data_IF_431259595880
#
_entry.id   IF_431259595880
#
_cell.length_a   1.000
_cell.length_b   1.000
_cell.length_c   1.000
_cell.angle_alpha   90.00
_cell.angle_beta   90.00
_cell.angle_gamma   90.00
#
_symmetry.space_group_name_H-M   'P 1'
#
loop_
_entity.id
_entity.type
_entity.pdbx_description
1 polymer ?
#
# COMPACT_ATOMS: atom_id res chain seq x y z
N UNK A 1 -9.29 47.11 6.93
CA UNK A 1 -9.11 45.98 6.33
C UNK A 1 -10.04 44.77 6.85
N UNK A 2 -10.94 44.13 6.53
CA UNK A 2 -11.61 43.23 7.36
C UNK A 2 -10.97 41.85 7.55
N UNK A 3 -10.61 41.12 8.64
CA UNK A 3 -10.12 39.44 8.80
C UNK A 3 -11.07 39.10 8.79
N UNK A 4 -11.24 38.38 7.42
CA UNK A 4 -12.35 37.71 7.26
C UNK A 4 -11.86 35.75 7.99
N UNK A 5 -12.59 35.95 9.27
CA UNK A 5 -12.34 34.56 10.10
C UNK A 5 -13.15 33.45 9.28
N UNK A 6 -12.84 32.71 8.58
CA UNK A 6 -12.87 31.10 7.89
C UNK A 6 -13.44 30.48 8.47
N UNK A 7 -14.31 30.25 8.98
CA UNK A 7 -15.07 29.47 9.65
C UNK A 7 -15.25 28.07 9.54
N UNK A 8 -14.00 27.80 10.09
CA UNK A 8 -13.67 25.95 9.72
C UNK A 8 -14.51 25.38 9.64
N UNK A 9 -15.08 24.85 8.70
CA UNK A 9 -16.11 23.65 8.23
C UNK A 9 -15.14 22.35 8.65
N UNK A 10 -15.42 22.16 9.83
CA UNK A 10 -15.37 20.59 10.85
C UNK A 10 -15.63 19.56 9.85
N UNK A 11 -14.73 18.71 8.77
CA UNK A 11 -15.30 17.56 8.36
C UNK A 11 -15.68 16.83 9.12
N UNK A 12 -17.28 16.13 8.69
CA UNK A 12 -17.98 15.12 9.07
C UNK A 12 -17.86 13.98 9.45
N UNK A 13 -16.46 13.87 9.75
CA UNK A 13 -15.91 12.40 10.28
C UNK A 13 -16.59 12.15 11.88
N UNK A 14 -16.56 10.70 12.06
CA UNK A 14 -17.23 10.39 13.48
C UNK A 14 -16.15 10.46 14.35
N UNK A 15 -16.49 11.34 15.73
CA UNK A 15 -15.66 11.59 16.34
C UNK A 15 -14.22 10.77 17.02
N UNK A 16 -14.41 9.43 16.97
CA UNK A 16 -13.20 8.77 17.41
C UNK A 16 -11.95 8.75 17.00
N UNK A 17 -11.90 8.59 15.56
CA UNK A 17 -10.60 8.71 15.22
C UNK A 17 -9.93 10.20 14.83
N UNK A 18 -10.08 11.31 15.54
CA UNK A 18 -9.85 12.70 15.11
C UNK A 18 -9.46 13.01 16.66
N UNK A 19 -8.46 13.42 17.26
CA UNK A 19 -8.00 14.30 18.56
C UNK A 19 -9.09 15.36 18.68
N UNK A 20 -9.43 15.60 20.74
CA UNK A 20 -9.83 16.12 20.60
C UNK A 20 -9.60 17.77 20.25
N UNK A 21 -10.86 18.39 20.18
CA UNK A 21 -10.22 20.11 19.80
C UNK A 21 -9.66 20.52 20.87
N UNK A 22 -7.87 21.14 20.89
CA UNK A 22 -7.10 21.84 21.64
C UNK A 22 -6.03 21.08 22.49
N UNK A 23 -6.17 19.61 21.57
CA UNK A 23 -5.04 18.81 22.36
C UNK A 23 -4.00 19.26 21.33
N UNK A 24 -2.87 19.13 21.62
CA UNK A 24 -1.40 19.66 21.28
C UNK A 24 -0.82 18.03 20.89
N UNK A 25 -0.86 16.89 20.43
CA UNK A 25 -0.29 15.78 20.56
C UNK A 25 1.27 16.17 20.43
N UNK A 26 2.12 15.41 20.45
CA UNK A 26 3.34 15.41 20.69
C UNK A 26 3.74 14.76 19.48
N UNK A 27 4.26 15.76 18.33
CA UNK A 27 4.51 15.50 16.73
C UNK A 27 5.41 15.14 16.85
N UNK A 28 5.89 14.02 16.37
CA UNK A 28 7.41 13.74 15.81
C UNK A 28 7.85 14.28 14.94
N UNK A 29 9.08 14.71 14.66
CA UNK A 29 9.83 15.95 14.36
C UNK A 29 9.28 15.99 12.60
N UNK A 30 9.32 14.84 12.07
CA UNK A 30 8.59 14.86 10.55
C UNK A 30 7.26 15.19 10.04
N UNK A 31 6.10 15.08 11.32
CA UNK A 31 5.15 15.48 11.37
C UNK A 31 4.92 16.95 11.34
N UNK A 32 6.04 17.48 11.98
CA UNK A 32 6.08 19.41 11.74
C UNK A 32 6.16 19.81 10.84
N UNK A 33 5.26 20.78 10.43
CA UNK A 33 5.43 21.82 9.36
C UNK A 33 7.06 22.19 8.93
N UNK A 34 7.16 21.77 8.13
CA UNK A 34 8.97 22.29 8.05
C UNK A 34 9.30 22.64 6.15
N UNK A 35 9.63 23.96 6.04
CA UNK A 35 10.41 24.30 4.64
C UNK A 35 11.50 23.43 4.34
N UNK A 36 12.43 22.66 5.44
CA UNK A 36 13.56 21.90 4.96
C UNK A 36 13.68 20.54 4.46
N UNK A 37 14.69 20.44 3.59
CA UNK A 37 14.78 19.61 2.83
C UNK A 37 14.75 18.46 3.92
N UNK A 38 14.18 17.40 3.51
CA UNK A 38 14.14 16.41 3.83
C UNK A 38 15.35 15.36 3.80
N UNK A 39 16.19 14.44 4.69
CA UNK A 39 17.26 13.67 4.38
C UNK A 39 17.42 12.32 4.51
N UNK A 40 18.27 11.36 4.04
CA UNK A 40 18.42 10.46 4.35
C UNK A 40 17.81 9.60 5.52
N UNK A 41 17.76 10.42 6.52
CA UNK A 41 17.66 10.12 8.19
C UNK A 41 16.69 10.21 8.37
N UNK A 42 15.67 11.59 7.54
CA UNK A 42 14.38 11.34 8.00
C UNK A 42 13.76 9.82 7.22
N UNK A 43 13.77 9.35 6.05
CA UNK A 43 13.53 8.15 5.71
C UNK A 43 13.46 7.20 6.61
N UNK A 44 14.09 6.88 6.97
CA UNK A 44 14.85 5.75 8.33
C UNK A 44 13.95 6.07 9.57
N UNK A 45 13.61 7.43 9.96
CA UNK A 45 12.90 7.68 11.12
C UNK A 45 11.70 7.72 10.67
N UNK A 46 11.06 7.87 9.59
CA UNK A 46 9.43 7.61 8.85
C UNK A 46 9.15 6.24 8.92
N UNK A 47 10.71 5.27 8.32
CA UNK A 47 9.91 4.18 8.79
C UNK A 47 10.26 3.09 9.58
N UNK A 48 10.19 3.73 10.96
CA UNK A 48 9.98 3.35 11.90
C UNK A 48 8.98 3.92 13.16
N UNK A 49 8.45 4.37 12.20
CA UNK A 49 6.89 5.15 12.89
C UNK A 49 6.00 4.72 13.05
N UNK A 50 5.57 4.52 14.39
CA UNK A 50 4.17 4.11 14.99
C UNK A 50 2.74 4.66 14.29
N UNK A 51 2.24 3.67 13.56
CA UNK A 51 0.73 3.95 13.22
C UNK A 51 -0.10 4.93 14.38
N UNK A 52 -0.79 5.92 13.79
CA UNK A 52 -1.65 7.04 14.94
C UNK A 52 -2.99 5.50 15.08
N UNK A 53 -3.51 5.81 16.29
CA UNK A 53 -4.66 5.42 16.71
C UNK A 53 -6.00 6.34 16.17
N UNK A 54 -5.02 7.53 16.64
CA UNK A 54 -5.96 9.15 16.44
C UNK A 54 -5.37 10.07 15.73
N UNK A 55 -5.83 10.47 14.41
CA UNK A 55 -4.76 11.42 13.59
C UNK A 55 -4.88 12.66 13.99
N UNK A 56 -3.51 12.99 14.62
CA UNK A 56 -3.76 14.65 15.00
C UNK A 56 -4.46 15.54 14.19
N UNK A 57 -5.16 16.62 14.59
CA UNK A 57 -5.80 17.86 13.56
C UNK A 57 -4.91 18.79 12.31
N UNK A 58 -4.08 18.79 12.81
CA UNK A 58 -2.39 19.55 12.28
C UNK A 58 -2.44 18.49 10.62
N UNK A 59 -2.47 17.27 10.93
CA UNK A 59 -2.26 16.61 9.53
C UNK A 59 -3.54 16.58 8.91
N UNK A 60 -4.42 17.12 9.40
CA UNK A 60 -5.32 17.24 8.02
C UNK A 60 -5.69 18.63 7.19
N UNK A 61 -5.45 18.19 6.17
CA UNK A 61 -5.06 19.30 5.14
C UNK A 61 -6.70 20.54 5.40
N UNK A 62 -6.12 21.52 5.05
CA UNK A 62 -6.43 22.71 5.12
C UNK A 62 -6.75 23.62 3.64
N UNK A 63 -7.88 23.66 2.76
CA UNK A 63 -8.36 24.02 1.71
C UNK A 63 -7.47 25.20 1.90
N UNK A 64 -6.56 25.82 0.50
CA UNK A 64 -5.52 26.91 0.78
C UNK A 64 -4.25 27.48 1.37
N UNK A 65 -4.40 26.50 2.00
CA UNK A 65 -2.99 26.49 2.84
C UNK A 65 -1.86 26.05 2.45
N UNK A 66 -0.73 27.12 2.89
CA UNK A 66 0.26 27.33 1.63
C UNK A 66 1.20 25.54 1.77
N UNK A 67 1.05 24.90 2.95
CA UNK A 67 1.12 23.49 3.29
C UNK A 67 0.36 22.52 3.54
N UNK A 68 0.73 21.72 2.53
CA UNK A 68 -0.08 20.32 2.45
C UNK A 68 0.96 19.20 3.73
N UNK A 69 0.10 18.69 4.47
CA UNK A 69 0.68 17.74 5.49
C UNK A 69 0.85 16.64 4.78
N UNK A 70 2.04 15.86 5.44
CA UNK A 70 1.65 14.33 5.00
C UNK A 70 0.64 13.77 4.63
N UNK A 71 0.66 12.43 3.65
CA UNK A 71 -0.46 12.17 3.54
C UNK A 71 -0.75 10.49 4.38
N UNK A 72 -1.77 10.73 5.60
CA UNK A 72 -2.05 9.34 6.36
C UNK A 72 -2.94 8.85 5.83
N UNK A 73 -2.79 7.22 6.11
CA UNK A 73 -4.06 6.28 5.29
C UNK A 73 -4.66 5.96 6.25
N UNK A 74 -5.92 5.97 6.34
CA UNK A 74 -6.84 5.08 7.33
C UNK A 74 -7.36 3.49 6.91
N UNK A 75 -6.85 3.10 7.61
CA UNK A 75 -6.88 1.22 7.34
C UNK A 75 -6.62 0.30 8.12
N UNK A 76 -6.40 -0.92 7.91
CA UNK A 76 -5.76 -1.79 8.66
C UNK A 76 -4.37 -2.56 8.06
N UNK A 77 -4.08 -3.12 8.84
CA UNK A 77 -2.76 -4.26 7.52
C UNK A 77 -3.57 -5.59 7.51
N UNK A 78 -3.25 -5.76 6.86
CA UNK A 78 -4.29 -6.84 5.91
C UNK A 78 -3.45 -8.52 5.55
N UNK A 79 -4.65 -9.72 6.36
CA UNK A 79 -4.51 -10.51 6.61
C UNK A 79 -4.00 -11.30 5.23
N UNK A 80 -3.13 -11.63 4.99
CA UNK A 80 -2.58 -12.27 3.65
C UNK A 80 -3.40 -13.60 3.47
N UNK A 81 -3.28 -14.32 4.87
CA UNK A 81 -3.65 -15.75 4.32
C UNK A 81 -5.64 -15.56 4.01
N UNK A 82 -6.00 -14.77 4.81
CA UNK A 82 -7.74 -14.39 4.30
C UNK A 82 -7.59 -14.25 2.91
N UNK A 83 -6.74 -12.73 2.49
CA UNK A 83 -6.67 -12.47 0.98
C UNK A 83 -6.32 -13.73 -0.11
N UNK A 84 -5.84 -14.69 0.22
CA UNK A 84 -5.70 -15.87 -0.33
C UNK A 84 -6.65 -16.80 -0.79
N UNK A 85 -7.24 -17.00 0.68
CA UNK A 85 -8.52 -17.93 0.29
C UNK A 85 -10.09 -16.85 0.16
N UNK A 86 -9.86 -15.88 0.03
CA UNK A 86 -11.00 -15.19 -0.88
C UNK A 86 -10.59 -14.96 -2.17
N UNK A 87 -8.68 -14.73 -2.73
CA UNK A 87 -8.72 -15.16 -3.88
C UNK A 87 -9.28 -16.42 -4.98
N UNK A 88 -8.67 -17.25 -3.63
CA UNK A 88 -9.56 -18.70 -4.67
C UNK A 88 -10.87 -18.60 -4.39
N UNK A 89 -11.75 -17.99 -3.69
CA UNK A 89 -13.45 -18.48 -3.79
C UNK A 89 -13.98 -17.29 -4.93
N UNK A 90 -12.74 -16.06 -5.20
CA UNK A 90 -13.45 -15.60 -6.39
C UNK A 90 -12.68 -15.78 -7.47
N UNK A 91 -11.95 -16.83 -7.74
CA UNK A 91 -11.53 -17.29 -8.40
C UNK A 91 -10.59 -16.07 -9.43
N UNK A 92 -10.24 -15.08 -9.05
CA UNK A 92 -9.31 -13.82 -9.42
C UNK A 92 -8.08 -13.81 -9.06
N UNK A 93 -7.21 -14.94 -8.96
CA UNK A 93 -5.77 -15.06 -9.14
C UNK A 93 -5.36 -14.67 -10.92
N UNK A 94 -4.19 -13.97 -10.40
CA UNK A 94 -3.01 -13.11 -11.31
C UNK A 94 -2.20 -14.68 -11.64
N UNK A 95 -2.09 -15.35 -12.69
CA UNK A 95 -0.53 -15.35 -12.52
C UNK A 95 0.79 -14.94 -12.77
N UNK A 96 2.05 -15.06 -12.84
CA UNK A 96 2.85 -14.21 -13.24
C UNK A 96 2.78 -14.56 -14.59
N UNK A 97 3.01 -13.27 -15.30
CA UNK A 97 3.63 -13.80 -16.95
C UNK A 97 4.95 -14.39 -17.11
N UNK A 98 4.96 -15.88 -17.62
CA UNK A 98 6.35 -15.95 -17.79
C UNK A 98 7.17 -15.61 -18.57
N UNK A 99 8.22 -15.00 -17.58
CA UNK A 99 9.05 -13.87 -18.42
C UNK A 99 9.78 -14.37 -19.52
N UNK A 100 9.37 -14.18 -20.72
CA UNK A 100 10.00 -14.38 -22.33
C UNK A 100 10.96 -13.77 -22.70
N UNK A 101 11.93 -13.99 -21.44
CA UNK A 101 13.34 -13.87 -21.84
C UNK A 101 14.00 -14.19 -23.78
N UNK A 102 13.30 -13.04 -24.52
CA UNK A 102 13.98 -13.07 -25.83
C UNK A 102 15.92 -12.95 -25.02
N UNK A 103 16.05 -13.71 -25.48
CA UNK A 103 17.53 -14.17 -25.37
C UNK A 103 18.00 -13.59 -26.79
N UNK A 104 18.06 -12.34 -26.30
CA UNK A 104 18.55 -11.23 -27.57
C UNK A 104 20.29 -11.27 -27.32
N UNK A 105 20.53 -12.10 -28.37
CA UNK A 105 21.85 -12.13 -28.37
C UNK A 105 21.56 -10.87 -29.58
N UNK A 106 22.40 -10.15 -28.70
CA UNK A 106 23.68 -8.79 -29.39
C UNK A 106 24.85 -9.34 -29.41
N UNK A 107 24.80 -9.82 -30.92
CA UNK A 107 26.17 -10.00 -31.07
C UNK A 107 26.84 -8.56 -31.13
N UNK A 108 28.24 -8.49 -30.67
CA UNK A 108 29.54 -7.74 -31.09
C UNK A 108 30.71 -8.40 -30.70
N UNK A 109 30.81 -9.11 -31.78
CA UNK A 109 32.89 -9.57 -32.06
C UNK A 109 33.49 -9.74 -30.86
N UNK A 110 34.02 -11.30 -30.73
CA UNK A 110 35.78 -11.94 -30.57
C UNK A 110 35.29 -13.04 -30.59
N UNK A 111 36.01 -13.98 -32.21
CA UNK A 111 37.04 -14.97 -32.24
C UNK A 111 36.15 -16.33 -32.25
N UNK A 112 35.61 -16.49 -33.24
CA UNK A 112 36.19 -17.76 -34.21
C UNK A 112 36.78 -18.72 -33.07
N UNK A 113 36.59 -20.15 -32.76
CA UNK A 113 36.70 -21.32 -32.01
C UNK A 113 35.34 -22.32 -32.08
N UNK A 114 35.34 -23.12 -32.53
CA UNK A 114 34.23 -23.88 -33.15
C UNK A 114 33.58 -24.85 -31.87
N UNK A 115 33.11 -24.71 -30.72
CA UNK A 115 32.39 -25.74 -30.02
C UNK A 115 31.13 -25.90 -30.81
N UNK A 116 30.39 -27.32 -30.80
CA UNK A 116 30.02 -28.26 -30.72
C UNK A 116 28.52 -27.84 -30.24
N UNK A 117 27.82 -26.65 -30.58
CA UNK A 117 26.43 -26.66 -29.98
C UNK A 117 25.35 -27.89 -29.59
N UNK A 118 25.67 -28.37 -28.61
CA UNK A 118 24.64 -29.46 -27.99
C UNK A 118 23.29 -28.85 -28.39
N UNK A 119 22.26 -29.12 -29.16
CA UNK A 119 20.75 -28.98 -28.87
C UNK A 119 20.20 -29.68 -27.92
N UNK A 120 20.23 -29.01 -26.37
CA UNK A 120 19.36 -29.84 -25.38
C UNK A 120 17.95 -29.46 -26.01
N UNK A 121 17.50 -30.82 -26.40
CA UNK A 121 15.88 -30.85 -26.60
C UNK A 121 15.48 -30.81 -25.22
N UNK A 122 14.37 -29.57 -25.50
CA UNK A 122 13.75 -29.24 -23.75
C UNK A 122 12.49 -29.92 -23.98
N UNK A 123 12.51 -31.04 -22.92
CA UNK A 123 11.32 -31.65 -22.79
C UNK A 123 9.93 -30.90 -21.95
N UNK A 124 9.22 -30.77 -22.91
CA UNK A 124 7.88 -29.79 -22.41
C UNK A 124 7.10 -30.34 -21.15
N UNK A 125 7.78 -31.72 -20.51
CA UNK A 125 6.95 -32.50 -19.38
C UNK A 125 6.67 -31.86 -18.39
N UNK A 126 7.92 -31.23 -17.92
CA UNK A 126 8.12 -30.80 -16.76
C UNK A 126 7.23 -29.60 -16.35
N UNK A 127 6.63 -29.85 -15.31
CA UNK A 127 5.21 -28.39 -14.84
C UNK A 127 5.70 -27.40 -14.79
N UNK A 128 5.74 -26.40 -15.46
CA UNK A 128 6.02 -24.69 -15.03
C UNK A 128 6.34 -24.16 -13.33
N UNK A 129 5.10 -25.00 -13.09
CA UNK A 129 5.17 -25.32 -11.43
C UNK A 129 6.74 -25.61 -10.85
N UNK A 130 7.61 -26.48 -11.16
CA UNK A 130 9.00 -27.09 -11.26
C UNK A 130 10.04 -25.84 -11.26
N UNK A 131 9.96 -25.15 -12.04
CA UNK A 131 10.88 -23.90 -12.53
C UNK A 131 10.67 -23.17 -12.05
N UNK A 132 9.25 -22.59 -11.69
CA UNK A 132 9.46 -21.76 -10.56
C UNK A 132 9.74 -21.84 -9.46
N UNK A 133 9.87 -23.05 -8.58
CA UNK A 133 9.90 -23.60 -7.39
C UNK A 133 11.34 -24.07 -7.28
N UNK A 134 12.16 -23.86 -8.41
CA UNK A 134 13.91 -24.67 -8.16
C UNK A 134 14.51 -23.27 -7.93
N UNK A 135 14.06 -22.06 -8.62
CA UNK A 135 14.43 -20.64 -8.47
C UNK A 135 14.44 -20.09 -7.11
N UNK A 136 13.54 -21.10 -6.10
CA UNK A 136 13.82 -20.63 -4.44
C UNK A 136 14.76 -21.06 -3.70
N UNK A 137 14.97 -19.89 -3.15
CA UNK A 137 15.67 -19.68 -1.69
C UNK A 137 15.02 -19.60 -0.67
N UNK A 138 14.48 -20.51 0.18
CA UNK A 138 13.94 -19.92 1.32
C UNK A 138 14.72 -18.88 1.99
N UNK A 139 16.04 -19.19 2.31
CA UNK A 139 16.87 -17.95 3.16
C UNK A 139 17.33 -16.83 2.69
N UNK A 140 16.44 -16.29 1.62
CA UNK A 140 15.86 -15.00 0.62
C UNK A 140 14.43 -14.51 1.50
N UNK A 141 13.64 -15.02 2.34
CA UNK A 141 12.89 -14.48 2.31
C UNK A 141 12.15 -14.63 4.01
N UNK A 142 12.95 -14.59 4.81
CA UNK A 142 12.93 -14.92 6.49
C UNK A 142 11.65 -14.66 6.95
N UNK A 143 11.40 -13.16 6.57
CA UNK A 143 10.17 -12.68 7.11
C UNK A 143 8.78 -12.79 6.35
N UNK A 144 8.74 -13.47 5.42
CA UNK A 144 7.37 -14.03 4.49
C UNK A 144 6.21 -14.61 5.19
N UNK A 145 4.79 -14.05 4.84
CA UNK A 145 3.85 -14.55 5.77
C UNK A 145 3.34 -15.91 4.84
N UNK A 146 2.79 -16.92 5.48
CA UNK A 146 2.60 -18.14 4.85
C UNK A 146 1.77 -18.12 3.90
N UNK A 147 0.72 -16.44 3.76
CA UNK A 147 -0.59 -17.04 2.93
C UNK A 147 0.55 -16.09 1.51
N UNK A 148 1.35 -15.49 1.72
CA UNK A 148 1.78 -14.68 1.13
C UNK A 148 2.96 -15.61 0.18
N UNK A 149 3.53 -16.67 0.86
CA UNK A 149 4.62 -17.95 0.24
C UNK A 149 3.38 -18.99 -0.48
N UNK A 150 2.22 -19.48 -0.04
CA UNK A 150 1.25 -20.25 -0.79
C UNK A 150 0.79 -19.87 -2.28
N UNK A 151 0.56 -18.59 -2.00
CA UNK A 151 0.29 -17.51 -3.55
C UNK A 151 1.33 -17.38 -4.31
N UNK A 152 2.88 -17.28 -4.17
CA UNK A 152 4.09 -17.40 -4.99
C UNK A 152 4.38 -18.56 -5.08
N UNK A 153 4.47 -19.74 -4.41
CA UNK A 153 4.26 -21.10 -4.93
C UNK A 153 3.47 -21.74 -5.55
N UNK A 154 2.39 -21.14 -5.81
CA UNK A 154 1.09 -21.37 -7.06
C UNK A 154 1.39 -20.26 -7.86
N UNK A 155 2.35 -19.43 -7.75
CA UNK A 155 2.66 -18.99 -9.17
C UNK A 155 2.14 -17.71 -9.09
N UNK A 156 1.35 -17.10 -8.14
CA UNK A 156 0.55 -15.80 -8.45
C UNK A 156 1.07 -14.34 -8.17
N UNK A 157 1.03 -13.75 -8.93
CA UNK A 157 1.37 -12.53 -9.07
C UNK A 157 0.72 -11.64 -7.68
N UNK A 158 1.32 -12.12 -6.51
CA UNK A 158 0.32 -11.90 -5.36
C UNK A 158 -0.23 -10.17 -5.06
N UNK A 159 0.64 -8.93 -5.75
CA UNK A 159 -0.28 -7.99 -5.23
C UNK A 159 -1.32 -7.21 -5.94
N UNK A 160 -1.72 -7.82 -7.66
CA UNK A 160 -2.32 -8.01 -8.61
C UNK A 160 -3.25 -8.78 -8.13
N UNK A 161 -3.39 -9.98 -7.17
CA UNK A 161 -4.20 -10.98 -6.97
C UNK A 161 -5.09 -10.29 -5.86
N UNK A 162 -4.02 -9.82 -4.75
CA UNK A 162 -4.88 -9.24 -3.46
C UNK A 162 -5.17 -7.61 -4.31
N UNK A 163 -4.97 -6.78 -4.51
CA UNK A 163 -5.50 -5.62 -5.65
C UNK A 163 -6.65 -6.16 -6.23
N UNK A 164 -7.12 -7.08 -6.79
CA UNK A 164 -7.95 -7.81 -7.56
C UNK A 164 -9.16 -8.12 -6.54
N UNK A 165 -8.70 -8.78 -5.27
CA UNK A 165 -10.01 -9.41 -4.33
C UNK A 165 -10.29 -7.86 -4.08
N UNK A 166 -9.27 -6.64 -3.27
CA UNK A 166 -9.92 -5.49 -2.48
C UNK A 166 -10.52 -5.07 -3.86
N UNK A 167 -10.60 -4.93 -4.83
CA UNK A 167 -11.35 -4.18 -6.32
C UNK A 167 -12.73 -5.08 -6.42
N UNK A 168 -12.88 -6.23 -6.34
CA UNK A 168 -14.20 -6.79 -6.30
C UNK A 168 -14.91 -7.21 -4.86
N UNK A 169 -14.69 -6.98 -4.03
CA UNK A 169 -15.27 -6.90 -2.49
C UNK A 169 -15.40 -5.41 -2.40
N UNK A 170 -14.66 -4.40 -3.08
CA UNK A 170 -15.06 -2.84 -3.23
C UNK A 170 -16.16 -2.81 -4.04
N UNK A 171 -16.63 -3.72 -5.46
CA UNK A 171 -17.59 -3.65 -6.08
C UNK A 171 -18.59 -4.47 -5.98
N UNK A 172 -18.92 -5.16 -5.00
CA UNK A 172 -20.05 -6.15 -4.45
C UNK A 172 -20.50 -5.40 -3.39
N UNK A 173 -20.06 -5.06 -2.23
CA UNK A 173 -20.05 -4.78 -0.95
C UNK A 173 -20.71 -3.06 -0.83
N UNK A 174 -20.38 -2.73 -1.80
CA UNK A 174 -20.73 -1.08 -1.18
C UNK A 174 -21.26 -0.34 -2.40
N UNK A 175 -22.42 0.36 -2.19
CA UNK A 175 -22.99 1.81 -2.31
C UNK A 175 -22.03 2.97 -1.31
N UNK A 176 -21.10 2.61 -1.05
CA UNK A 176 -19.93 3.56 -0.68
C UNK A 176 -18.83 4.50 -2.01
N UNK A 177 -19.98 5.17 -2.72
CA UNK A 177 -18.78 5.94 -3.30
C UNK A 177 -17.68 6.77 -2.66
N UNK A 178 -16.76 6.01 -2.27
CA UNK A 178 -15.77 6.51 -1.57
C UNK A 178 -14.48 5.10 -2.10
N UNK A 179 -13.28 6.01 -2.09
CA UNK A 179 -12.14 5.24 -2.34
C UNK A 179 -11.16 4.17 -1.55
N UNK A 180 -11.67 2.68 -1.60
CA UNK A 180 -11.17 1.60 -1.39
C UNK A 180 -9.73 1.49 -2.08
N UNK A 181 -8.70 1.36 -1.25
CA UNK A 181 -7.76 1.12 -2.29
C UNK A 181 -6.57 -0.04 -1.37
N UNK A 182 -6.17 -1.06 -1.54
CA UNK A 182 -5.00 -1.64 -1.80
C UNK A 182 -3.42 -0.58 -1.51
N UNK A 183 -2.70 -0.44 -0.56
CA UNK A 183 -1.12 -0.07 -0.60
C UNK A 183 -0.58 -0.62 -0.04
N UNK A 184 0.73 -0.73 -1.07
CA UNK A 184 1.95 -1.64 -0.30
C UNK A 184 3.09 -0.29 0.23
N UNK A 185 2.74 0.72 -0.21
CA UNK A 185 3.95 1.93 -0.61
C UNK A 185 3.40 2.38 1.06
N UNK A 186 4.05 1.94 2.51
CA UNK A 186 3.82 2.55 3.77
C UNK A 186 5.60 2.46 4.17
N UNK A 187 5.47 3.74 5.10
CA UNK A 187 7.05 3.59 6.10
C UNK A 187 7.33 2.58 6.78
N UNK A 188 7.56 1.41 6.34
CA UNK A 188 7.68 0.01 7.50
C UNK A 188 8.79 -0.68 6.82
N UNK A 189 9.93 -1.49 7.59
CA UNK A 189 10.97 -2.10 7.44
C UNK A 189 10.28 -3.14 6.69
N UNK A 190 9.12 -4.19 7.33
CA UNK A 190 8.81 -4.85 6.84
C UNK A 190 7.26 -4.00 6.30
N UNK A 191 7.42 -4.66 4.89
CA UNK A 191 5.44 -3.55 4.27
C UNK A 191 4.88 -4.62 3.68
N UNK A 192 3.81 -4.95 5.38
CA UNK A 192 2.80 -5.83 5.01
C UNK A 192 1.63 -4.96 4.23
N UNK A 193 1.26 -6.10 3.47
CA UNK A 193 0.04 -5.42 3.07
C UNK A 193 -1.15 -4.82 3.73
N UNK A 194 -1.70 -3.54 3.21
CA UNK A 194 -2.71 -2.65 4.28
C UNK A 194 -3.71 -2.16 3.12
N UNK A 195 -4.65 -2.49 3.86
CA UNK A 195 -5.90 -1.96 3.22
C UNK A 195 -6.63 -0.71 3.35
N UNK A 196 -6.39 0.47 3.00
CA UNK A 196 -6.86 1.81 3.12
C UNK A 196 -7.92 1.60 2.83
N UNK A 197 -9.01 2.18 3.64
CA UNK A 197 -10.50 2.84 3.35
C UNK A 197 -10.19 4.42 2.94
N UNK A 198 -9.37 4.86 3.11
CA UNK A 198 -9.92 6.75 2.71
C UNK A 198 -8.45 7.21 3.85
N UNK A 199 -7.64 8.56 3.03
CA UNK A 199 -7.04 8.77 3.40
C UNK A 199 -7.44 10.61 4.41
N UNK A 200 -6.30 10.68 4.60
CA UNK A 200 -6.53 12.60 5.62
C UNK A 200 -7.47 13.65 4.39
N UNK A 201 -6.86 13.46 3.20
CA UNK A 201 -7.39 14.54 2.20
C UNK A 201 -8.62 13.97 1.86
N UNK A 202 -9.50 12.80 2.31
CA UNK A 202 -10.92 12.80 1.56
C UNK A 202 -11.65 12.97 3.07
N UNK A 203 -11.30 13.51 4.27
CA UNK A 203 -12.28 13.97 5.33
C UNK A 203 -12.53 15.23 4.83
N UNK A 204 -12.21 15.80 4.10
CA UNK A 204 -12.84 17.23 3.97
C UNK A 204 -13.98 16.78 2.32
N UNK A 205 -14.15 15.34 1.77
CA UNK A 205 -15.36 14.96 1.50
C UNK A 205 -16.57 14.81 2.59
N UNK A 206 -17.31 15.38 1.68
CA UNK A 206 -19.01 14.55 2.16
C UNK A 206 -19.40 13.36 1.95
N UNK A 207 -18.56 12.47 1.66
CA UNK A 207 -18.50 11.07 1.22
C UNK A 207 -17.58 9.48 2.18
N UNK A 208 -17.66 10.02 2.75
CA UNK A 208 -17.33 8.97 3.99
C UNK A 208 -17.80 7.77 3.86
N UNK A 209 -17.36 6.77 4.32
CA UNK A 209 -17.80 5.26 4.35
C UNK A 209 -18.19 5.24 5.90
N UNK A 210 -19.34 5.52 6.32
CA UNK A 210 -20.17 4.93 7.71
C UNK A 210 -19.34 4.08 8.85
N UNK A 211 -19.43 3.79 9.34
CA UNK A 211 -18.94 3.02 10.74
C UNK A 211 -19.29 1.40 10.06
N UNK A 212 -20.41 1.41 9.91
CA UNK A 212 -21.56 0.22 9.14
C UNK A 212 -20.44 -0.19 8.36
N UNK A 213 -20.39 0.28 7.08
CA UNK A 213 -19.59 0.32 5.85
C UNK A 213 -18.04 -0.47 6.17
N UNK A 214 -17.23 0.24 6.87
CA UNK A 214 -15.88 -0.10 7.67
C UNK A 214 -15.88 -1.43 8.22
N UNK A 215 -17.15 -1.74 9.63
CA UNK A 215 -17.28 -2.97 9.94
C UNK A 215 -17.53 -4.29 9.28
N UNK A 216 -18.63 -3.88 7.89
CA UNK A 216 -18.82 -4.98 6.66
C UNK A 216 -17.42 -5.16 5.97
N UNK A 217 -16.87 -4.20 5.76
CA UNK A 217 -15.59 -4.43 4.70
C UNK A 217 -14.58 -4.89 5.88
N UNK A 218 -14.28 -4.82 6.97
CA UNK A 218 -13.68 -5.35 7.72
C UNK A 218 -13.36 -7.20 8.67
N UNK A 219 -15.06 -7.16 8.29
CA UNK A 219 -15.61 -8.47 8.41
C UNK A 219 -15.12 -9.40 6.95
N UNK A 220 -15.68 -8.83 5.72
CA UNK A 220 -15.32 -9.24 4.59
C UNK A 220 -13.96 -10.01 4.05
N UNK A 221 -13.36 -8.91 4.59
CA UNK A 221 -11.74 -8.71 4.39
C UNK A 221 -11.12 -9.65 5.26
N UNK A 222 -11.39 -10.24 6.09
CA UNK A 222 -10.70 -10.84 7.62
C UNK A 222 -9.87 -9.84 8.23
N UNK A 223 -9.70 -8.26 8.49
CA UNK A 223 -9.32 -7.63 8.95
C UNK A 223 -9.29 -7.96 10.15
N UNK A 224 -8.20 -7.94 11.24
CA UNK A 224 -8.49 -8.31 12.50
C UNK A 224 -7.57 -6.80 13.07
N UNK A 225 -7.99 -6.36 14.48
CA UNK A 225 -7.59 -5.12 14.77
C UNK A 225 -8.25 -4.05 14.80
N UNK A 226 -8.05 -2.96 15.54
CA UNK A 226 -8.12 -1.65 15.34
C UNK A 226 -7.48 -0.94 13.87
N UNK A 227 -8.64 -0.15 13.15
CA UNK A 227 -7.71 0.64 12.44
C UNK A 227 -7.61 2.15 12.39
N UNK A 228 -5.61 2.13 12.11
CA UNK A 228 -4.89 3.57 12.49
C UNK A 228 -4.76 4.10 11.39
N UNK A 229 -3.62 5.06 11.81
CA UNK A 229 -3.44 5.60 10.74
C UNK A 229 -2.15 5.69 10.19
N UNK A 230 -1.89 5.19 9.07
CA UNK A 230 -0.10 4.98 8.72
C UNK A 230 -0.10 5.93 7.80
N UNK A 231 1.59 5.92 7.62
CA UNK A 231 2.37 7.18 6.72
C UNK A 231 2.04 6.44 5.14
N UNK A 232 1.98 7.59 3.94
CA UNK A 232 2.31 6.91 2.90
C UNK A 232 3.54 6.98 2.82
N UNK A 233 4.26 6.14 1.80
CA UNK A 233 5.53 6.23 1.92
C UNK A 233 6.00 7.07 0.56
N UNK A 234 5.04 7.70 -0.33
CA UNK A 234 5.52 8.75 -1.39
C UNK A 234 4.81 9.79 -1.35
N UNK A 235 4.32 10.00 -0.03
CA UNK A 235 3.54 11.53 0.21
C UNK A 235 3.68 11.65 1.57
N UNK A 236 5.06 11.66 2.09
CA UNK A 236 5.17 11.35 3.63
C UNK A 236 5.74 13.09 4.38
N UNK A 237 6.01 13.36 3.35
CA UNK A 237 6.11 15.06 3.93
C UNK A 237 5.22 15.87 3.75
N UNK A 238 5.60 16.92 4.58
CA UNK A 238 5.15 18.06 4.23
C UNK A 238 5.66 19.09 2.82
N UNK A 239 4.55 18.96 1.81
CA UNK A 239 4.82 19.50 0.53
C UNK A 239 4.23 21.32 0.42
N UNK A 240 4.77 21.86 -0.55
CA UNK A 240 4.23 23.04 -0.62
C UNK A 240 2.89 23.12 -1.57
N UNK A 241 2.22 24.43 -1.84
CA UNK A 241 0.64 24.06 -2.75
C UNK A 241 1.31 24.46 -4.06
N UNK A 242 2.94 24.85 -4.35
CA UNK A 242 3.15 25.45 -5.54
C UNK A 242 4.07 24.97 -6.55
N UNK A 243 4.41 23.85 -6.49
CA UNK A 243 5.85 23.27 -7.37
C UNK A 243 5.28 22.00 -7.98
N UNK A 244 5.31 22.17 -8.89
CA UNK A 244 5.44 20.73 -9.74
C UNK A 244 6.81 20.17 -9.09
N UNK A 245 7.28 18.49 -9.70
CA UNK A 245 7.85 17.69 -9.00
C UNK A 245 9.02 17.94 -9.70
#
# INVERSE_FOLDING_TARGET
>A
MSARKNKYITPNVQHFSLDPRGAHPDLTFQFKPTWQSLCRKDVLAASEYEPYMTLPRVLIPVPGHPLRPPKMRYGWIANEEVLVEIAKELDCAVLCAPATFSDGSDDEDLDDDEEEVVKEEYNNSTPVQAILTSRYKPDKFPNESDGHYVARRAGWEVFRTFQRVVNIVRSEELAARGTLALSLTLFRNSTPFMISAFTNYDLTSKRLPSVDDLDMLARRLGLQGDAQWFLDSLDWRWHDNGQPY
#
